data_IF_744417428963
#
_entry.id   IF_744417428963
#
_cell.length_a   1.000
_cell.length_b   1.000
_cell.length_c   1.000
_cell.angle_alpha   90.00
_cell.angle_beta   90.00
_cell.angle_gamma   90.00
#
_symmetry.space_group_name_H-M   'P 1'
#
loop_
_entity.id
_entity.type
_entity.pdbx_description
1 polymer ?
#
# COMPACT_ATOMS: atom_id res chain seq x y z
N UNK A 1 17.30 34.30 13.58
CA UNK A 1 17.05 34.10 12.20
C UNK A 1 17.96 33.32 12.10
N UNK A 2 17.72 32.38 11.18
CA UNK A 2 18.34 30.74 10.95
C UNK A 2 19.04 31.19 9.60
N UNK A 3 20.02 31.15 8.83
CA UNK A 3 20.27 31.41 7.61
C UNK A 3 20.37 30.40 6.70
N UNK A 4 19.29 30.44 6.19
CA UNK A 4 18.73 29.42 4.98
C UNK A 4 20.61 29.32 4.05
N UNK A 5 21.30 28.25 4.04
CA UNK A 5 22.11 28.43 3.26
C UNK A 5 21.89 28.09 1.72
N UNK A 6 22.26 29.05 0.77
CA UNK A 6 22.50 28.77 -0.73
C UNK A 6 22.56 27.91 -1.16
N UNK A 7 21.32 26.66 -1.30
CA UNK A 7 21.53 25.72 -1.60
C UNK A 7 21.78 25.31 -3.09
N UNK A 8 23.16 24.94 -3.72
CA UNK A 8 23.48 25.76 -5.47
C UNK A 8 22.37 24.78 -6.00
N UNK A 9 21.99 25.36 -7.25
CA UNK A 9 21.23 24.12 -8.16
C UNK A 9 21.89 23.43 -8.55
N UNK A 10 21.58 22.25 -8.87
CA UNK A 10 21.55 21.50 -9.89
C UNK A 10 21.19 21.09 -11.70
N UNK A 11 22.11 20.64 -12.41
CA UNK A 11 21.86 20.70 -13.64
C UNK A 11 22.06 19.51 -14.39
N UNK A 12 20.82 18.92 -15.24
CA UNK A 12 20.65 17.97 -16.15
C UNK A 12 20.65 18.54 -17.60
N UNK A 13 21.26 17.93 -18.29
CA UNK A 13 21.11 18.43 -19.50
C UNK A 13 21.73 16.83 -20.52
N UNK A 14 20.32 16.55 -21.46
CA UNK A 14 20.19 14.93 -21.62
C UNK A 14 21.36 15.04 -22.94
N UNK A 15 22.17 13.72 -22.91
CA UNK A 15 22.90 13.28 -23.56
C UNK A 15 22.32 11.92 -24.64
N UNK A 16 22.25 11.93 -25.79
CA UNK A 16 22.70 12.53 -26.74
C UNK A 16 21.04 13.23 -26.69
N UNK A 17 20.60 14.39 -27.68
CA UNK A 17 19.60 14.73 -27.45
C UNK A 17 18.65 14.59 -28.51
N UNK A 18 17.50 14.23 -27.82
CA UNK A 18 16.54 13.86 -28.55
C UNK A 18 15.21 14.66 -28.23
N UNK A 19 14.38 15.42 -29.17
CA UNK A 19 12.98 16.04 -28.66
C UNK A 19 11.86 15.18 -28.23
N UNK A 20 12.02 14.03 -28.85
CA UNK A 20 11.00 12.68 -28.36
C UNK A 20 10.96 12.48 -27.11
N UNK A 21 12.38 11.89 -27.05
CA UNK A 21 12.49 11.59 -25.35
C UNK A 21 12.38 12.28 -24.50
N UNK A 22 12.26 14.10 -24.79
CA UNK A 22 12.24 14.94 -24.03
C UNK A 22 10.79 15.14 -24.04
N UNK A 23 10.40 15.48 -24.54
CA UNK A 23 8.81 15.19 -24.80
C UNK A 23 8.32 14.01 -23.71
N UNK A 24 8.54 12.61 -23.80
CA UNK A 24 8.29 11.80 -22.80
C UNK A 24 8.83 11.96 -21.75
N UNK A 25 9.67 12.22 -21.39
CA UNK A 25 10.67 12.50 -20.29
C UNK A 25 9.34 13.63 -19.39
N UNK A 26 9.11 14.70 -19.67
CA UNK A 26 8.14 15.98 -19.26
C UNK A 26 6.98 15.24 -19.27
N UNK A 27 6.11 14.50 -20.22
CA UNK A 27 4.86 14.36 -20.15
C UNK A 27 3.90 15.21 -20.62
N UNK A 28 2.94 14.54 -20.55
CA UNK A 28 1.31 16.09 -20.87
C UNK A 28 1.86 17.60 -19.94
N UNK A 29 2.02 18.24 -20.58
CA UNK A 29 1.78 19.85 -19.51
C UNK A 29 2.94 19.87 -18.19
N UNK A 30 3.91 19.33 -18.41
CA UNK A 30 5.26 19.05 -17.47
C UNK A 30 4.85 18.04 -16.28
N UNK A 31 3.65 17.26 -16.46
CA UNK A 31 3.44 16.58 -15.27
C UNK A 31 4.00 15.54 -14.79
N UNK A 32 4.70 14.81 -15.16
CA UNK A 32 6.21 13.99 -14.80
C UNK A 32 7.09 14.90 -13.93
N UNK A 33 7.45 16.61 -14.50
CA UNK A 33 8.22 16.89 -13.28
C UNK A 33 7.70 17.50 -12.69
N UNK A 34 6.39 17.61 -12.72
CA UNK A 34 5.69 17.99 -11.39
C UNK A 34 5.54 17.20 -10.29
N UNK A 35 5.27 15.67 -10.59
CA UNK A 35 5.43 14.88 -9.59
C UNK A 35 6.61 14.69 -9.03
N UNK A 36 7.94 14.40 -9.81
CA UNK A 36 9.14 14.36 -9.33
C UNK A 36 9.77 15.49 -8.49
N UNK A 37 9.76 17.12 -8.70
CA UNK A 37 9.27 18.30 -7.90
C UNK A 37 8.37 17.91 -6.43
N UNK A 38 6.79 17.41 -6.72
CA UNK A 38 6.13 17.00 -5.66
C UNK A 38 7.04 15.87 -4.64
N UNK A 39 7.16 14.94 -5.27
CA UNK A 39 7.53 13.77 -4.25
C UNK A 39 9.09 14.01 -3.68
N UNK A 40 10.29 14.45 -4.11
CA UNK A 40 11.56 15.09 -3.86
C UNK A 40 11.74 16.28 -3.15
N UNK A 41 10.42 17.20 -3.11
CA UNK A 41 10.33 18.59 -2.18
C UNK A 41 11.64 19.24 -2.87
N UNK A 42 11.77 19.19 -4.55
CA UNK A 42 12.83 19.93 -5.05
C UNK A 42 11.89 20.97 -6.52
N UNK A 43 12.21 22.37 -6.14
CA UNK A 43 11.70 22.88 -7.52
C UNK A 43 12.88 22.64 -9.28
N UNK A 44 11.98 21.62 -9.99
CA UNK A 44 12.64 21.65 -11.24
C UNK A 44 12.22 22.62 -12.18
N UNK A 45 12.94 23.51 -12.92
CA UNK A 45 12.84 24.26 -14.01
C UNK A 45 13.37 23.88 -15.00
N UNK A 46 12.77 23.96 -16.66
CA UNK A 46 13.36 23.75 -17.92
C UNK A 46 13.29 24.92 -18.77
N UNK A 47 14.43 25.03 -19.58
CA UNK A 47 14.66 25.58 -20.58
C UNK A 47 15.13 25.37 -21.49
N UNK A 48 14.42 24.63 -22.46
CA UNK A 48 14.88 24.24 -23.64
C UNK A 48 15.12 22.49 -23.33
N UNK A 49 16.06 22.41 -23.08
CA UNK A 49 16.94 21.30 -23.03
C UNK A 49 17.48 21.04 -21.97
N UNK A 50 17.87 22.59 -20.92
CA UNK A 50 18.07 22.55 -20.30
C UNK A 50 17.46 22.45 -18.37
N UNK A 51 17.41 21.59 -17.88
CA UNK A 51 16.85 21.53 -16.44
C UNK A 51 17.71 22.07 -15.27
N UNK A 52 16.89 22.67 -14.60
CA UNK A 52 17.52 23.32 -13.28
C UNK A 52 16.90 22.74 -11.67
N UNK A 53 17.65 22.26 -11.33
CA UNK A 53 16.95 21.76 -10.03
C UNK A 53 17.27 22.16 -8.27
N UNK A 54 16.58 23.06 -7.63
CA UNK A 54 17.32 23.48 -6.39
C UNK A 54 15.84 22.47 -5.41
N UNK A 55 16.95 22.87 -4.48
CA UNK A 55 15.98 22.04 -3.27
C UNK A 55 17.06 21.38 -2.26
N UNK A 56 16.40 20.50 -0.92
CA UNK A 56 18.01 19.43 -0.48
C UNK A 56 18.18 18.13 -1.27
N UNK A 57 17.13 17.53 -1.94
CA UNK A 57 16.96 16.88 -3.14
C UNK A 57 17.60 16.78 -4.53
N UNK A 58 18.41 17.88 -4.31
CA UNK A 58 18.07 18.59 -5.96
C UNK A 58 19.26 17.54 -6.64
N UNK A 59 19.93 16.89 -6.39
CA UNK A 59 21.18 15.68 -6.70
C UNK A 59 19.98 14.18 -7.34
N UNK A 60 19.40 14.09 -6.23
CA UNK A 60 18.25 13.09 -6.65
C UNK A 60 17.55 13.25 -7.75
N UNK A 61 16.87 14.14 -7.63
CA UNK A 61 16.14 14.66 -8.45
C UNK A 61 17.12 14.69 -10.42
N UNK A 62 18.07 14.95 -10.13
CA UNK A 62 18.73 15.21 -11.24
C UNK A 62 18.71 13.39 -12.02
N UNK A 63 19.55 12.48 -10.89
CA UNK A 63 19.37 11.27 -11.31
C UNK A 63 18.35 10.37 -11.37
N UNK A 64 17.27 10.56 -11.40
CA UNK A 64 16.04 10.17 -11.63
C UNK A 64 15.58 10.73 -13.24
N UNK A 65 15.75 12.01 -13.11
CA UNK A 65 15.38 12.64 -14.61
C UNK A 65 17.10 12.47 -15.47
N UNK A 66 17.79 11.80 -15.31
CA UNK A 66 18.57 11.25 -15.99
C UNK A 66 18.75 9.38 -16.31
N UNK A 67 17.74 8.93 -15.18
CA UNK A 67 17.36 7.33 -15.70
C UNK A 67 15.75 7.24 -16.70
N UNK A 68 15.24 8.16 -16.08
CA UNK A 68 13.72 8.66 -16.95
C UNK A 68 14.24 9.02 -18.57
N UNK A 69 14.96 9.74 -18.77
CA UNK A 69 15.36 10.27 -19.75
C UNK A 69 16.34 8.94 -21.00
N UNK A 70 17.15 8.14 -20.23
CA UNK A 70 17.50 6.70 -20.58
C UNK A 70 16.25 5.39 -21.39
N UNK A 71 15.18 5.72 -20.24
CA UNK A 71 14.35 4.94 -20.62
C UNK A 71 13.18 5.38 -21.83
N UNK A 72 13.28 6.91 -21.67
CA UNK A 72 12.26 7.55 -22.61
C UNK A 72 11.85 7.14 -24.13
N UNK A 73 12.75 6.25 -24.25
CA UNK A 73 12.42 6.12 -25.63
C UNK A 73 10.75 5.59 -26.12
N UNK A 74 9.76 5.46 -24.95
CA UNK A 74 8.35 4.90 -25.36
C UNK A 74 8.12 6.62 -24.36
N UNK A 75 6.89 6.73 -24.08
CA UNK A 75 6.13 7.58 -23.13
C UNK A 75 6.21 7.13 -21.58
N UNK A 76 7.25 8.31 -20.99
CA UNK A 76 7.62 7.40 -19.76
C UNK A 76 5.71 7.24 -18.91
N UNK A 77 5.19 6.90 -18.26
CA UNK A 77 4.02 6.61 -17.47
C UNK A 77 3.90 7.30 -16.60
N UNK A 78 3.23 8.13 -16.01
CA UNK A 78 3.16 8.71 -14.44
C UNK A 78 3.52 7.61 -13.03
N UNK A 79 2.48 6.41 -13.68
CA UNK A 79 3.25 5.14 -12.75
C UNK A 79 4.85 4.69 -12.62
N UNK A 80 5.37 4.69 -13.35
CA UNK A 80 7.04 4.75 -13.62
C UNK A 80 7.75 6.14 -13.02
N UNK A 81 7.40 6.85 -13.00
CA UNK A 81 7.54 8.11 -11.92
C UNK A 81 7.91 8.05 -10.75
N UNK A 82 6.35 7.20 -10.32
CA UNK A 82 5.72 7.24 -8.72
C UNK A 82 6.95 5.49 -8.52
N UNK A 83 6.72 5.21 -9.09
CA UNK A 83 7.75 3.72 -8.84
C UNK A 83 9.27 4.15 -8.45
N UNK A 84 9.76 4.88 -9.71
CA UNK A 84 11.02 4.84 -8.86
C UNK A 84 11.33 5.99 -7.85
N UNK A 85 10.46 6.56 -7.83
CA UNK A 85 10.14 7.43 -6.41
C UNK A 85 10.13 6.78 -4.82
N UNK A 86 9.20 5.85 -5.01
CA UNK A 86 9.01 5.04 -3.85
C UNK A 86 10.56 3.64 -4.08
N UNK A 87 10.76 3.46 -4.47
CA UNK A 87 12.39 2.56 -5.32
C UNK A 87 13.52 3.59 -4.44
N UNK A 88 13.69 4.85 -4.20
CA UNK A 88 14.55 5.42 -4.30
C UNK A 88 14.52 5.88 -2.58
N UNK A 89 13.02 5.79 -2.35
CA UNK A 89 12.42 6.32 -0.72
C UNK A 89 12.88 5.05 0.12
N UNK A 90 12.64 3.85 -0.77
CA UNK A 90 12.83 2.46 0.00
C UNK A 90 14.08 2.14 0.39
N UNK A 91 15.80 3.13 -0.02
CA UNK A 91 16.73 2.45 -0.10
C UNK A 91 17.35 1.25 -0.68
N UNK A 92 16.51 0.82 -2.05
CA UNK A 92 16.83 -0.37 -3.14
C UNK A 92 18.11 -0.03 -3.74
N UNK A 93 18.42 1.28 -3.47
CA UNK A 93 20.15 1.78 -4.86
C UNK A 93 20.71 1.77 -3.49
N UNK A 94 21.56 0.50 -3.08
CA UNK A 94 23.26 1.01 -2.04
C UNK A 94 23.74 1.26 -3.50
N UNK A 95 24.50 2.42 -4.08
CA UNK A 95 25.43 2.55 -4.69
C UNK A 95 26.69 1.25 -4.23
N UNK A 96 27.26 0.56 -5.28
CA UNK A 96 28.34 -0.06 -5.12
C UNK A 96 29.18 0.56 -4.37
N UNK A 97 29.84 0.53 -2.88
CA UNK A 97 31.18 0.80 -2.63
C UNK A 97 32.07 0.06 -2.33
N UNK A 98 32.95 -0.40 -3.21
CA UNK A 98 34.01 -1.02 -3.57
C UNK A 98 34.83 -2.14 -1.88
N UNK A 99 34.22 -1.93 -1.07
CA UNK A 99 34.84 -2.39 0.19
C UNK A 99 33.92 -2.53 1.68
N UNK A 100 33.31 -3.42 1.30
CA UNK A 100 32.30 -4.21 2.67
C UNK A 100 32.07 -5.89 2.41
N UNK A 101 32.76 -6.74 3.11
CA UNK A 101 32.52 -8.02 3.27
C UNK A 101 30.86 -8.79 2.70
N UNK A 102 30.58 -9.95 2.21
CA UNK A 102 29.48 -10.24 1.07
C UNK A 102 28.62 -10.84 2.37
N UNK A 103 27.92 -9.99 2.95
CA UNK A 103 26.49 -10.16 3.00
C UNK A 103 25.30 -10.36 2.12
N UNK A 104 25.32 -11.82 1.64
CA UNK A 104 24.51 -12.49 0.80
C UNK A 104 23.65 -11.07 -0.16
N UNK A 105 24.10 -11.11 -1.20
CA UNK A 105 23.73 -9.73 -2.02
C UNK A 105 22.46 -10.59 -2.89
N UNK A 106 21.27 -10.04 -2.62
CA UNK A 106 20.27 -10.14 -3.23
C UNK A 106 20.09 -10.23 -4.66
N UNK A 107 20.16 -11.38 -5.47
CA UNK A 107 20.81 -11.20 -6.75
C UNK A 107 19.53 -10.23 -7.52
N UNK A 108 20.10 -9.74 -9.06
CA UNK A 108 19.62 -8.74 -9.17
C UNK A 108 18.05 -9.32 -10.02
N UNK A 109 16.96 -9.17 -9.83
CA UNK A 109 15.80 -9.60 -9.13
C UNK A 109 15.55 -8.61 -10.72
N UNK A 110 15.52 -8.43 -12.18
CA UNK A 110 14.15 -8.10 -13.17
C UNK A 110 13.17 -8.08 -12.00
N UNK A 111 12.71 -7.38 -12.11
CA UNK A 111 11.35 -6.84 -11.49
C UNK A 111 9.85 -7.24 -11.89
N UNK A 112 9.56 -8.42 -11.93
CA UNK A 112 8.85 -9.47 -12.66
C UNK A 112 7.45 -9.65 -11.73
N UNK A 113 7.34 -8.30 -11.56
CA UNK A 113 5.80 -8.97 -10.40
C UNK A 113 4.60 -9.27 -11.34
N UNK A 114 4.28 -10.45 -10.17
CA UNK A 114 3.35 -11.69 -11.23
C UNK A 114 1.88 -10.54 -11.65
N UNK A 115 1.75 -11.15 -12.74
CA UNK A 115 0.21 -10.26 -13.56
C UNK A 115 -0.78 -11.25 -12.70
N UNK A 116 -1.89 -10.62 -11.97
CA UNK A 116 -2.79 -10.74 -11.88
C UNK A 116 -4.12 -10.26 -12.85
N UNK A 117 -4.93 -11.58 -13.38
CA UNK A 117 -6.14 -11.31 -14.45
C UNK A 117 -7.19 -10.86 -13.38
N UNK A 118 -7.23 -9.55 -13.10
CA UNK A 118 -8.26 -8.77 -12.70
C UNK A 118 -9.12 -7.64 -13.88
N UNK A 119 -9.74 -6.97 -13.61
CA UNK A 119 -10.60 -6.02 -14.60
C UNK A 119 -9.39 -5.01 -14.16
N UNK A 120 -8.20 -5.17 -13.33
CA UNK A 120 -7.54 -3.40 -13.54
C UNK A 120 -6.30 -4.47 -13.99
N UNK A 121 -5.94 -4.23 -15.39
CA UNK A 121 -4.70 -5.13 -15.99
C UNK A 121 -3.79 -4.62 -15.61
N UNK A 122 -3.54 -3.45 -14.81
CA UNK A 122 -2.48 -2.32 -14.58
C UNK A 122 -2.12 -2.92 -13.09
N UNK A 123 -2.40 -3.70 -12.26
CA UNK A 123 -2.64 -4.18 -11.35
C UNK A 123 -1.26 -5.01 -10.76
N UNK A 124 0.00 -4.01 -10.48
CA UNK A 124 1.10 -5.06 -9.71
C UNK A 124 1.39 -4.16 -8.62
N UNK A 125 2.34 -5.19 -8.27
CA UNK A 125 2.99 -4.83 -6.65
C UNK A 125 3.96 -3.45 -6.87
N UNK A 126 3.89 -2.68 -6.10
CA UNK A 126 4.88 -1.02 -6.54
C UNK A 126 5.93 -1.52 -5.61
N UNK A 127 6.30 -1.83 -4.58
CA UNK A 127 7.03 -2.25 -4.03
C UNK A 127 7.87 -3.85 -3.62
N UNK A 128 9.11 -3.46 -3.60
CA UNK A 128 9.80 -4.92 -3.53
C UNK A 128 9.05 -5.99 -2.04
N UNK A 129 8.68 -5.60 -1.09
CA UNK A 129 7.81 -6.61 -0.38
C UNK A 129 6.50 -6.67 -0.84
N UNK A 130 5.57 -5.85 -1.65
CA UNK A 130 4.75 -5.73 -2.45
C UNK A 130 4.80 -6.99 -3.26
N UNK A 131 5.48 -7.31 -3.84
CA UNK A 131 6.26 -8.32 -5.08
C UNK A 131 6.04 -9.19 -4.26
N UNK A 132 7.01 -9.68 -3.48
CA UNK A 132 7.41 -10.60 -2.36
C UNK A 132 5.96 -11.02 -1.74
N UNK A 133 5.08 -10.20 -1.03
CA UNK A 133 4.31 -10.69 -0.44
C UNK A 133 3.12 -10.94 -2.06
N UNK A 134 2.72 -11.17 -3.23
CA UNK A 134 2.09 -11.47 -4.01
C UNK A 134 2.73 -12.52 -4.79
N UNK A 135 3.92 -12.78 -4.56
CA UNK A 135 4.63 -14.25 -4.96
C UNK A 135 4.01 -15.63 -3.71
N UNK A 136 4.23 -14.81 -2.56
CA UNK A 136 4.03 -15.26 -1.32
C UNK A 136 2.64 -16.20 -1.35
N UNK A 137 1.79 -15.59 -1.90
CA UNK A 137 0.11 -15.80 -1.63
C UNK A 137 0.11 -16.67 -3.26
N UNK A 138 0.86 -16.66 -4.07
CA UNK A 138 0.85 -17.73 -5.21
C UNK A 138 1.21 -18.96 -5.03
N UNK A 139 2.60 -19.09 -3.99
CA UNK A 139 3.44 -19.63 -3.55
C UNK A 139 3.18 -20.70 -2.61
N UNK A 140 2.93 -19.97 -1.32
CA UNK A 140 2.04 -20.88 -0.23
C UNK A 140 0.52 -20.91 0.03
N UNK A 141 0.03 -22.11 0.41
CA UNK A 141 -1.51 -22.37 1.21
C UNK A 141 -1.60 -21.40 2.14
N UNK A 142 -0.71 -20.60 2.72
CA UNK A 142 -1.29 -19.33 3.85
C UNK A 142 -0.01 -18.24 3.84
N UNK A 143 -0.80 -17.49 3.62
CA UNK A 143 0.26 -15.88 3.78
C UNK A 143 0.10 -15.35 4.86
N UNK A 144 1.07 -14.68 5.17
CA UNK A 144 0.56 -13.33 6.57
C UNK A 144 1.27 -12.27 5.88
N UNK A 145 0.41 -10.79 5.74
CA UNK A 145 0.76 -9.97 5.36
C UNK A 145 1.00 -8.71 6.54
N UNK A 146 1.81 -8.78 7.41
CA UNK A 146 1.84 -8.09 8.21
C UNK A 146 2.76 -5.88 8.09
N UNK A 147 1.65 -5.13 8.26
CA UNK A 147 2.44 -4.01 8.67
C UNK A 147 1.53 -2.52 8.21
N UNK A 148 1.58 -1.40 8.20
CA UNK A 148 0.89 -0.25 8.57
C UNK A 148 -0.17 -0.27 7.00
N UNK A 149 -1.14 0.49 7.64
CA UNK A 149 -1.98 0.94 6.95
C UNK A 149 -1.86 1.81 5.55
N UNK A 150 -2.06 1.32 4.64
CA UNK A 150 -1.93 2.08 3.00
C UNK A 150 -0.52 1.26 2.31
N UNK A 151 0.18 0.47 3.04
CA UNK A 151 0.81 -0.65 2.47
C UNK A 151 0.37 -1.28 1.02
N UNK A 152 -1.16 -1.62 1.16
CA UNK A 152 -1.84 -2.58 -0.02
C UNK A 152 -2.18 -3.88 0.29
N UNK A 153 -1.74 -4.35 1.50
CA UNK A 153 -1.49 -5.78 1.75
C UNK A 153 -3.36 -6.46 1.70
N UNK A 154 -3.93 -5.51 2.42
CA UNK A 154 -5.89 -6.40 1.84
C UNK A 154 -5.89 -6.15 0.80
N UNK A 155 -5.77 -4.97 0.03
CA UNK A 155 -6.39 -4.61 -1.38
C UNK A 155 -5.66 -5.83 -2.08
N UNK A 156 -4.24 -6.34 -2.42
CA UNK A 156 -3.56 -7.33 -3.00
C UNK A 156 -4.00 -8.25 -3.10
N UNK A 157 -4.14 -8.72 -1.47
CA UNK A 157 -4.63 -10.54 -1.27
C UNK A 157 -5.90 -10.32 -1.96
N UNK A 158 -6.93 -9.31 -1.84
CA UNK A 158 -8.27 -9.48 -2.91
C UNK A 158 -8.30 -9.67 -4.37
N UNK A 159 -7.17 -9.10 -4.50
CA UNK A 159 -6.53 -9.18 -5.96
C UNK A 159 -5.99 -10.39 -6.14
N UNK A 160 -5.10 -10.97 -5.41
CA UNK A 160 -4.57 -12.39 -5.40
C UNK A 160 -6.10 -13.30 -5.29
N UNK A 161 -6.68 -13.38 -4.90
CA UNK A 161 -8.33 -13.76 -4.83
C UNK A 161 -9.49 -13.99 -5.78
N UNK A 162 -8.99 -12.52 -6.25
CA UNK A 162 -10.13 -12.54 -7.97
C UNK A 162 -9.20 -13.51 -8.98
N UNK A 163 -7.63 -13.53 -8.78
CA UNK A 163 -6.85 -14.15 -10.11
C UNK A 163 -7.02 -15.34 -9.71
N UNK A 164 -7.35 -16.18 -8.63
CA UNK A 164 -7.61 -17.40 -8.52
C UNK A 164 -8.91 -17.83 -8.79
N UNK A 165 -9.76 -17.08 -8.66
CA UNK A 165 -11.18 -17.33 -8.72
C UNK A 165 -11.48 -17.38 -10.53
N UNK A 166 -10.93 -16.15 -11.07
CA UNK A 166 -10.93 -16.05 -12.86
C UNK A 166 -10.15 -17.03 -13.56
N UNK A 167 -9.02 -17.45 -12.50
CA UNK A 167 -7.93 -19.21 -13.20
C UNK A 167 -8.74 -20.48 -12.67
N UNK A 168 -10.36 -20.39 -12.21
CA UNK A 168 -10.65 -21.51 -11.69
C UNK A 168 -9.79 -22.58 -10.86
N UNK A 169 -8.74 -21.81 -10.10
CA UNK A 169 -7.67 -22.31 -9.41
C UNK A 169 -8.79 -22.46 -7.74
N UNK A 170 -9.52 -21.78 -7.79
CA UNK A 170 -10.48 -21.97 -6.82
C UNK A 170 -12.21 -21.95 -7.30
N UNK A 171 -13.12 -22.34 -5.98
CA UNK A 171 -14.33 -22.16 -6.42
C UNK A 171 -15.01 -20.84 -6.05
N UNK A 172 -14.49 -20.72 -4.81
CA UNK A 172 -14.99 -19.29 -3.65
C UNK A 172 -14.03 -18.76 -2.91
N UNK A 173 -14.53 -17.03 -2.94
CA UNK A 173 -13.96 -16.31 -2.14
C UNK A 173 -14.85 -16.18 -0.83
N UNK A 174 -13.52 -16.26 0.45
CA UNK A 174 -14.46 -15.84 1.45
C UNK A 174 -13.30 -14.56 2.13
N UNK A 175 -14.15 -13.43 2.18
CA UNK A 175 -13.82 -12.88 3.14
C UNK A 175 -14.11 -12.24 4.66
N UNK A 176 -13.41 -12.09 5.47
CA UNK A 176 -13.44 -12.69 7.06
C UNK A 176 -12.63 -11.37 7.62
N UNK A 177 -13.28 -10.62 8.79
CA UNK A 177 -12.97 -9.53 9.61
C UNK A 177 -13.42 -9.86 11.05
N UNK A 178 -12.65 -9.71 12.13
CA UNK A 178 -13.32 -9.67 13.40
C UNK A 178 -14.17 -8.81 13.78
N UNK A 179 -15.20 -8.92 14.46
CA UNK A 179 -15.91 -8.41 15.15
C UNK A 179 -15.06 -7.16 16.09
N UNK A 180 -14.96 -6.02 15.91
CA UNK A 180 -14.23 -5.43 17.63
C UNK A 180 -14.92 -4.16 17.34
N UNK A 181 -15.29 -3.62 18.70
CA UNK A 181 -15.75 -2.77 18.95
C UNK A 181 -14.70 -1.44 18.81
N UNK A 182 -14.11 -1.09 18.13
CA UNK A 182 -14.10 0.58 17.86
C UNK A 182 -14.51 1.71 18.64
N UNK A 183 -14.40 1.55 19.55
CA UNK A 183 -14.34 2.94 20.26
C UNK A 183 -16.44 3.02 20.73
N UNK A 184 -17.00 2.65 19.66
CA UNK A 184 -18.68 2.70 20.18
C UNK A 184 -18.79 0.97 20.30
N UNK A 185 -19.59 0.72 21.46
CA UNK A 185 -20.14 -0.76 21.74
C UNK A 185 -20.98 -0.55 20.42
N UNK A 186 -20.52 -2.00 19.80
CA UNK A 186 -21.90 -2.41 18.88
C UNK A 186 -23.32 -2.47 18.80
N UNK A 187 -24.03 -2.12 20.56
CA UNK A 187 -24.72 -2.15 20.74
C UNK A 187 -25.42 -1.02 20.67
N UNK A 188 -25.05 0.26 20.63
CA UNK A 188 -25.69 1.29 20.03
C UNK A 188 -25.64 1.67 18.42
N UNK A 189 -25.18 0.98 17.72
CA UNK A 189 -26.02 1.26 16.32
C UNK A 189 -27.16 0.91 15.76
N UNK A 190 -28.26 1.49 15.46
CA UNK A 190 -29.79 1.10 15.32
C UNK A 190 -29.50 0.23 13.79
N UNK A 191 -30.25 -1.26 13.90
CA UNK A 191 -30.60 -2.17 13.37
C UNK A 191 -30.21 -3.31 13.62
N UNK A 192 -30.67 -4.34 12.86
CA UNK A 192 -29.99 -5.91 12.62
C UNK A 192 -28.83 -6.14 13.05
N UNK A 193 -28.20 -7.22 13.35
CA UNK A 193 -26.75 -7.88 13.73
C UNK A 193 -25.43 -7.22 12.24
N UNK A 194 -26.55 -7.43 11.48
CA UNK A 194 -25.69 -7.43 10.21
C UNK A 194 -25.51 -6.18 9.21
N UNK A 195 -26.49 -5.16 9.71
CA UNK A 195 -26.49 -3.81 9.26
C UNK A 195 -25.67 -2.85 10.29
N UNK A 196 -25.22 -3.34 11.42
CA UNK A 196 -24.18 -2.92 12.58
C UNK A 196 -22.75 -3.07 11.79
N UNK A 197 -22.67 -4.25 11.19
CA UNK A 197 -21.01 -4.78 11.01
C UNK A 197 -20.56 -4.27 9.51
N UNK A 198 -22.16 -4.39 8.70
CA UNK A 198 -21.91 -3.66 7.30
C UNK A 198 -20.67 -2.46 7.08
N UNK A 199 -21.16 -1.83 7.61
CA UNK A 199 -19.89 -0.43 7.61
C UNK A 199 -18.23 -1.13 7.80
N UNK A 200 -17.94 -1.82 8.64
CA UNK A 200 -16.60 -2.34 9.01
C UNK A 200 -15.92 -3.36 7.84
N UNK A 201 -17.04 -3.90 7.51
CA UNK A 201 -16.74 -4.46 5.93
C UNK A 201 -16.71 -4.02 4.75
N UNK A 202 -17.15 -2.36 4.53
CA UNK A 202 -17.60 -1.41 3.20
C UNK A 202 -15.78 -1.79 2.48
N UNK A 203 -14.73 -1.50 3.02
CA UNK A 203 -13.80 -1.63 2.35
C UNK A 203 -13.46 -2.60 1.70
N UNK A 204 -13.71 -4.15 1.62
CA UNK A 204 -13.99 -5.30 1.00
C UNK A 204 -14.46 -5.10 -0.10
N UNK A 205 -15.90 -4.67 0.24
CA UNK A 205 -16.95 -4.46 -0.91
C UNK A 205 -16.41 -3.77 -1.93
N UNK A 206 -15.74 -2.21 -1.94
CA UNK A 206 -15.36 -1.47 -2.83
C UNK A 206 -14.06 -1.90 -3.18
N UNK A 207 -13.24 -2.91 -3.02
CA UNK A 207 -11.90 -3.41 -3.17
C UNK A 207 -12.08 -4.72 -4.27
N UNK A 208 -13.50 -5.61 -4.15
CA UNK A 208 -14.23 -5.53 -5.07
C UNK A 208 -15.01 -5.50 -6.45
N UNK A 209 -15.49 -4.79 -5.94
CA UNK A 209 -16.20 -3.61 -6.84
C UNK A 209 -15.47 -2.93 -7.93
N UNK A 210 -13.90 -2.65 -7.29
CA UNK A 210 -12.82 -2.15 -8.35
C UNK A 210 -12.09 -3.29 -9.04
N UNK A 211 -11.58 -4.56 -8.34
CA UNK A 211 -11.49 -5.60 -8.81
C UNK A 211 -12.25 -6.38 -9.82
N UNK A 212 -13.34 -6.48 -9.80
CA UNK A 212 -14.54 -7.26 -10.66
C UNK A 212 -15.62 -6.60 -11.44
N UNK A 213 -15.69 -5.10 -11.07
CA UNK A 213 -16.82 -4.32 -11.60
C UNK A 213 -18.33 -4.88 -10.33
N UNK A 214 -18.92 -3.65 -10.30
CA UNK A 214 -20.10 -3.48 -9.63
C UNK A 214 -20.98 -4.53 -9.99
N UNK A 215 -21.55 -4.68 -10.93
CA UNK A 215 -22.75 -5.70 -11.47
C UNK A 215 -21.94 -6.92 -11.26
N UNK A 216 -20.84 -7.55 -11.69
CA UNK A 216 -20.47 -9.27 -11.79
C UNK A 216 -19.87 -9.47 -10.06
N UNK A 217 -19.59 -8.48 -9.45
CA UNK A 217 -19.34 -8.92 -7.35
C UNK A 217 -20.57 -8.90 -7.29
N UNK A 218 -21.91 -8.40 -7.47
CA UNK A 218 -23.16 -8.14 -7.17
C UNK A 218 -24.08 -9.54 -7.44
N UNK A 219 -23.39 -10.27 -8.72
CA UNK A 219 -23.97 -11.52 -9.59
C UNK A 219 -23.30 -12.46 -8.42
N UNK A 220 -21.97 -12.51 -8.19
CA UNK A 220 -21.18 -13.53 -7.58
C UNK A 220 -21.70 -13.53 -5.55
N UNK A 221 -22.18 -12.45 -5.55
CA UNK A 221 -22.91 -12.13 -3.73
C UNK A 221 -24.29 -13.44 -4.40
N UNK A 222 -25.01 -13.43 -5.25
CA UNK A 222 -25.95 -13.65 -5.14
C UNK A 222 -26.07 -15.27 -5.41
N UNK A 223 -25.09 -15.13 -6.18
CA UNK A 223 -24.76 -16.89 -6.76
C UNK A 223 -23.84 -17.67 -5.09
N UNK A 224 -23.28 -17.06 -4.35
CA UNK A 224 -22.77 -17.30 -3.42
C UNK A 224 -21.14 -18.06 -3.36
N UNK A 225 -20.92 -17.24 -4.69
CA UNK A 225 -19.25 -17.52 -5.34
C UNK A 225 -18.10 -16.63 -4.46
N UNK A 226 -18.55 -15.11 -3.92
CA UNK A 226 -17.77 -14.33 -3.11
C UNK A 226 -19.13 -14.38 -1.55
N UNK A 227 -18.20 -14.65 -0.17
CA UNK A 227 -18.94 -14.58 0.89
C UNK A 227 -17.96 -13.47 1.58
N UNK A 228 -19.18 -12.34 2.13
CA UNK A 228 -17.97 -11.16 3.29
C UNK A 228 -18.93 -11.81 4.81
N UNK A 229 -18.56 -11.88 4.96
CA UNK A 229 -19.09 -12.37 6.53
C UNK A 229 -17.75 -12.51 7.76
N UNK A 230 -18.79 -12.00 8.82
CA UNK A 230 -17.59 -11.80 10.53
C UNK A 230 -17.39 -13.18 10.70
N UNK A 231 -16.16 -13.22 11.51
CA UNK A 231 -15.30 -14.20 11.45
C UNK A 231 -15.95 -15.64 12.77
N UNK A 232 -17.02 -15.17 13.40
CA UNK A 232 -17.47 -16.01 13.89
C UNK A 232 -18.64 -17.22 12.93
N UNK A 233 -18.56 -16.46 12.05
CA UNK A 233 -19.36 -17.57 11.13
C UNK A 233 -17.81 -18.82 10.56
N UNK A 234 -16.66 -18.74 10.49
CA UNK A 234 -16.27 -19.71 10.14
C UNK A 234 -16.10 -20.88 10.97
N UNK A 235 -16.19 -20.88 12.39
CA UNK A 235 -16.44 -21.47 13.21
C UNK A 235 -17.42 -22.78 13.07
N UNK A 236 -16.77 -23.75 12.99
CA UNK A 236 -17.34 -25.63 12.14
C UNK A 236 -17.85 -25.80 10.62
N UNK A 237 -16.85 -24.53 10.11
CA UNK A 237 -16.73 -24.95 9.18
C UNK A 237 -15.27 -25.58 8.44
N UNK A 238 -15.31 -26.43 7.02
CA UNK A 238 -14.11 -26.42 6.50
C UNK A 238 -13.96 -26.28 4.97
N UNK A 239 -13.36 -25.16 5.16
CA UNK A 239 -13.08 -24.26 3.81
C UNK A 239 -12.71 -25.20 2.92
N UNK A 240 -12.62 -26.00 1.61
CA UNK A 240 -12.19 -26.52 0.78
C UNK A 240 -12.56 -25.40 -0.32
N UNK A 241 -11.50 -25.59 -1.11
CA UNK A 241 -11.46 -25.02 -2.69
C UNK A 241 -11.78 -23.47 -2.84
N UNK A 242 -11.73 -22.90 -1.35
CA UNK A 242 -11.89 -21.71 -1.17
C UNK A 242 -10.67 -20.30 -1.08
N UNK A 243 -10.77 -19.68 -1.47
CA UNK A 243 -9.92 -18.49 -1.28
C UNK A 243 -10.11 -17.65 0.24
N UNK A 244 -9.62 -17.42 0.83
CA UNK A 244 -9.77 -17.17 2.28
C UNK A 244 -9.08 -15.95 3.06
N UNK A 245 -9.95 -14.15 2.98
CA UNK A 245 -9.05 -13.66 3.50
C UNK A 245 -9.69 -12.95 4.75
N UNK A 246 -8.35 -13.35 5.97
CA UNK A 246 -8.95 -12.80 7.28
C UNK A 246 -8.25 -11.09 7.61
N UNK A 247 -8.93 -10.26 7.33
CA UNK A 247 -8.38 -8.94 7.03
C UNK A 247 -8.55 -8.56 8.88
N UNK A 248 -7.65 -7.49 9.26
CA UNK A 248 -7.66 -6.44 10.22
C UNK A 248 -7.25 -8.21 11.78
N UNK A 249 -6.41 -8.58 11.18
CA UNK A 249 -5.88 -9.96 12.11
C UNK A 249 -6.00 -9.63 13.52
N UNK A 250 -5.04 -8.20 13.43
CA UNK A 250 -4.28 -7.79 15.00
C UNK A 250 -5.54 -7.67 15.83
N UNK A 251 -6.90 -7.73 15.34
CA UNK A 251 -8.10 -7.85 16.17
C UNK A 251 -8.55 -9.14 16.45
N UNK A 252 -7.72 -10.09 16.32
CA UNK A 252 -8.22 -11.34 17.01
C UNK A 252 -7.62 -12.12 17.75
N UNK A 253 -8.35 -12.71 19.14
CA UNK A 253 -7.65 -13.18 19.92
C UNK A 253 -6.94 -14.75 19.40
N UNK A 254 -5.76 -15.44 20.21
CA UNK A 254 -5.49 -16.42 19.81
C UNK A 254 -6.21 -17.68 19.43
N UNK A 255 -7.13 -17.83 20.35
CA UNK A 255 -8.14 -19.02 20.21
C UNK A 255 -8.78 -18.58 19.05
N UNK A 256 -9.41 -17.07 18.29
CA UNK A 256 -9.58 -16.88 17.05
C UNK A 256 -8.96 -16.98 15.85
N UNK A 257 -7.77 -17.00 16.20
CA UNK A 257 -6.79 -16.81 14.94
C UNK A 257 -6.30 -18.73 14.65
N UNK A 258 -6.28 -19.93 16.12
CA UNK A 258 -6.22 -20.88 15.59
C UNK A 258 -7.50 -21.54 14.99
N UNK A 259 -9.04 -20.78 15.53
CA UNK A 259 -10.17 -21.27 15.15
C UNK A 259 -9.96 -20.97 13.46
N UNK A 260 -9.72 -20.10 12.74
CA UNK A 260 -9.29 -19.64 11.81
C UNK A 260 -8.43 -20.65 11.05
N UNK A 261 -7.49 -20.95 11.40
CA UNK A 261 -6.08 -21.61 10.71
C UNK A 261 -6.88 -23.02 10.55
N UNK A 262 -7.45 -23.68 11.32
CA UNK A 262 -7.68 -24.90 11.51
C UNK A 262 -9.12 -25.09 10.84
N UNK A 263 -9.84 -24.29 10.00
CA UNK A 263 -10.87 -24.26 9.26
C UNK A 263 -9.77 -24.44 7.81
N UNK A 264 -9.08 -24.19 7.34
CA UNK A 264 -8.45 -24.36 5.82
C UNK A 264 -8.30 -25.83 5.30
N UNK A 265 -9.13 -26.14 4.29
CA UNK A 265 -9.18 -27.03 4.05
C UNK A 265 -8.59 -27.40 2.24
N UNK A 266 -8.55 -28.49 1.93
CA UNK A 266 -7.98 -29.00 0.43
C UNK A 266 -8.42 -28.22 -0.76
N UNK A 267 -7.03 -27.63 -1.54
CA UNK A 267 -7.33 -26.52 -2.36
C UNK A 267 -7.69 -25.55 -2.48
N UNK A 268 -7.28 -25.28 -0.84
CA UNK A 268 -7.53 -23.67 -0.32
C UNK A 268 -6.52 -23.10 -0.48
N UNK A 269 -6.57 -21.65 -0.51
CA UNK A 269 -5.46 -20.61 -0.07
C UNK A 269 -5.94 -19.58 0.89
N UNK A 270 -4.96 -19.21 1.97
CA UNK A 270 -5.70 -18.62 2.95
C UNK A 270 -4.51 -16.98 2.96
N UNK A 271 -5.40 -15.88 3.32
CA UNK A 271 -4.67 -14.73 3.45
C UNK A 271 -5.00 -14.15 4.65
N UNK A 272 -4.03 -13.90 5.34
CA UNK A 272 -4.32 -13.24 7.06
C UNK A 272 -3.11 -11.72 7.03
N UNK A 273 -3.89 -11.00 7.43
CA UNK A 273 -3.91 -9.40 7.36
C UNK A 273 -4.17 -8.26 8.27
N UNK A 274 -3.00 -7.84 8.62
CA UNK A 274 -3.19 -7.04 9.87
C UNK A 274 -2.17 -5.97 9.95
N UNK A 275 -2.01 -4.91 11.12
CA UNK A 275 -1.45 -4.19 11.84
C UNK A 275 -0.99 -4.63 13.15
N UNK A 276 0.11 -5.36 13.66
CA UNK A 276 0.45 -5.39 15.20
C UNK A 276 0.57 -3.64 15.82
N UNK A 277 0.50 -2.74 15.08
CA UNK A 277 0.49 -1.53 16.08
C UNK A 277 -1.04 -0.94 16.21
N UNK A 278 -1.77 -1.56 15.91
CA UNK A 278 -3.45 -1.32 15.89
C UNK A 278 -4.38 -1.81 16.31
N UNK A 279 -3.72 -2.67 17.50
CA UNK A 279 -4.36 -3.88 18.33
C UNK A 279 -5.64 -3.12 18.99
N UNK A 280 -6.77 -3.17 18.77
CA UNK A 280 -8.05 -2.70 19.07
C UNK A 280 -8.59 -3.69 20.18
N UNK A 281 -8.16 -4.77 20.60
CA UNK A 281 -8.33 -5.82 21.78
C UNK A 281 -8.51 -5.20 23.11
N UNK A 282 -8.86 -5.46 24.14
CA UNK A 282 -9.24 -5.10 25.26
C UNK A 282 -7.58 -5.39 26.11
N UNK A 283 -6.89 -4.73 26.50
CA UNK A 283 -5.67 -4.21 27.40
C UNK A 283 -5.26 -5.37 27.85
N UNK A 284 -5.86 -6.66 27.91
CA UNK A 284 -5.90 -7.83 28.75
C UNK A 284 -5.53 -9.36 27.42
N UNK A 285 -5.94 -9.04 26.81
CA UNK A 285 -6.02 -9.88 25.81
C UNK A 285 -4.34 -9.83 24.58
N UNK A 286 -4.11 -11.03 24.61
CA UNK A 286 -3.22 -11.32 23.62
C UNK A 286 -3.16 -11.24 22.28
N UNK A 287 -3.29 -10.38 21.10
CA UNK A 287 -3.29 -10.31 19.61
C UNK A 287 -2.66 -11.68 19.38
N UNK A 288 -3.95 -12.44 18.48
CA UNK A 288 -3.52 -13.68 18.04
C UNK A 288 -2.33 -13.94 16.56
N UNK A 289 -2.70 -12.70 15.92
CA UNK A 289 -1.87 -12.57 15.37
C UNK A 289 -0.15 -12.06 15.27
N UNK A 290 -0.17 -11.36 16.16
CA UNK A 290 1.47 -11.00 17.09
C UNK A 290 1.65 -12.52 17.54
N UNK A 291 0.63 -13.15 18.24
CA UNK A 291 0.71 -14.83 18.04
C UNK A 291 1.49 -15.69 17.25
N UNK A 292 0.44 -15.53 16.50
CA UNK A 292 0.75 -16.23 15.35
C UNK A 292 2.05 -16.47 14.42
N UNK A 293 2.45 -14.77 14.50
CA UNK A 293 3.62 -14.78 13.84
C UNK A 293 5.05 -15.51 14.23
N UNK A 294 4.73 -15.43 15.77
CA UNK A 294 6.29 -16.03 16.81
C UNK A 294 6.10 -17.73 16.42
N UNK A 295 4.44 -17.83 16.92
CA UNK A 295 4.50 -19.59 17.23
C UNK A 295 4.74 -20.25 15.53
N UNK A 296 4.12 -19.61 14.24
CA UNK A 296 4.05 -20.40 12.90
C UNK A 296 5.68 -19.93 12.51
N UNK A 297 6.26 -19.33 12.80
CA UNK A 297 7.40 -19.05 12.53
C UNK A 297 8.28 -20.33 11.64
N UNK A 298 8.55 -21.56 11.91
CA UNK A 298 9.09 -22.66 11.51
C UNK A 298 8.03 -23.51 10.47
N UNK A 299 6.66 -23.40 10.75
CA UNK A 299 5.72 -24.19 10.31
C UNK A 299 5.88 -23.97 8.68
N UNK A 300 6.50 -24.69 7.69
CA UNK A 300 6.51 -25.22 6.23
C UNK A 300 5.28 -24.63 5.64
N UNK A 301 4.87 -24.58 4.41
CA UNK A 301 3.76 -24.15 3.92
C UNK A 301 3.11 -22.70 4.32
N UNK A 302 3.56 -21.72 5.45
CA UNK A 302 2.96 -20.35 5.76
C UNK A 302 4.57 -19.68 5.27
N UNK A 303 3.99 -18.73 4.07
CA UNK A 303 4.73 -17.35 4.14
C UNK A 303 4.40 -16.45 5.63
N UNK A 304 5.49 -15.38 5.60
CA UNK A 304 5.30 -14.24 6.30
C UNK A 304 5.69 -12.49 5.53
N UNK A 305 5.38 -11.94 4.69
CA UNK A 305 5.33 -10.67 4.74
C UNK A 305 5.56 -9.71 5.67
N UNK A 306 6.55 -9.15 6.12
CA UNK A 306 6.56 -7.51 7.03
C UNK A 306 6.68 -6.64 5.82
N UNK A 307 5.49 -5.44 5.94
CA UNK A 307 5.36 -4.22 5.35
C UNK A 307 5.88 -3.22 6.25
N UNK A 308 6.50 -2.65 5.71
CA UNK A 308 7.31 -0.86 6.39
C UNK A 308 6.47 0.58 5.66
N UNK A 309 6.90 1.23 6.70
CA UNK A 309 6.48 3.34 6.10
C UNK A 309 7.14 2.79 5.21
N UNK A 310 7.62 2.13 4.32
CA UNK A 310 8.68 2.78 3.05
C UNK A 310 7.88 1.91 2.04
N UNK A 311 6.81 0.50 2.99
CA UNK A 311 5.40 0.60 1.44
C UNK A 311 4.55 1.30 1.44
N UNK A 312 4.40 2.36 2.14
CA UNK A 312 3.26 3.17 2.13
C UNK A 312 2.65 4.18 0.47
N UNK A 313 2.58 3.29 -0.02
CA UNK A 313 2.18 3.93 -1.30
C UNK A 313 0.68 4.83 -1.86
N UNK A 314 0.39 6.21 -1.15
CA UNK A 314 -0.12 7.01 -0.91
C UNK A 314 -0.14 8.55 -1.86
N UNK A 315 -0.73 8.92 -2.40
CA UNK A 315 -1.16 10.45 -3.26
C UNK A 315 -0.39 11.37 -2.08
N UNK A 316 1.28 11.91 -2.96
CA UNK A 316 1.78 12.58 -2.49
C UNK A 316 1.20 13.86 -1.28
N UNK A 317 0.42 14.41 -1.91
CA UNK A 317 -0.20 15.21 -0.62
C UNK A 317 -0.64 14.71 0.35
N UNK A 318 -1.26 13.60 0.37
CA UNK A 318 -1.70 12.84 1.73
C UNK A 318 -0.57 12.14 2.41
N UNK A 319 0.86 11.72 1.75
CA UNK A 319 2.05 11.53 2.59
C UNK A 319 2.56 12.81 3.50
N UNK A 320 2.04 13.68 2.27
CA UNK A 320 2.67 15.72 3.15
C UNK A 320 1.66 15.92 4.48
N UNK A 321 0.59 15.50 4.29
CA UNK A 321 -0.63 15.95 5.28
C UNK A 321 0.12 14.79 6.56
N UNK A 322 -0.08 13.61 5.80
CA UNK A 322 0.85 12.72 7.68
C UNK A 322 1.88 13.22 8.10
N UNK A 323 3.06 13.67 7.20
CA UNK A 323 4.00 14.17 8.01
C UNK A 323 3.83 15.08 8.73
N UNK A 324 3.18 16.04 8.02
CA UNK A 324 2.86 17.07 8.64
C UNK A 324 2.17 16.87 10.24
N UNK A 325 0.95 16.37 10.12
CA UNK A 325 0.83 16.15 11.70
C UNK A 325 1.74 15.27 12.35
N UNK A 326 2.21 13.82 12.33
CA UNK A 326 3.76 13.45 12.59
C UNK A 326 4.58 14.60 13.13
N UNK A 327 5.07 16.09 12.64
CA UNK A 327 5.96 16.76 12.93
C UNK A 327 5.00 17.56 13.79
N UNK A 328 3.79 17.46 14.05
CA UNK A 328 3.25 18.50 14.80
C UNK A 328 2.93 17.40 16.59
N UNK A 329 2.86 16.18 16.13
CA UNK A 329 2.99 15.47 17.28
C UNK A 329 4.06 15.09 18.03
N UNK A 330 5.10 15.47 17.40
CA UNK A 330 6.44 15.76 18.22
C UNK A 330 6.27 16.78 18.85
N UNK A 331 5.91 17.52 18.02
CA UNK A 331 5.88 18.93 19.20
C UNK A 331 4.90 19.28 20.01
N UNK A 332 4.90 18.81 21.21
CA UNK A 332 3.68 19.68 22.43
C UNK A 332 3.25 20.84 22.25
N UNK A 333 2.17 21.59 21.29
CA UNK A 333 2.12 22.67 21.06
C UNK A 333 1.06 23.13 20.15
N UNK A 334 -0.40 21.86 20.25
CA UNK A 334 -1.17 22.81 19.23
C UNK A 334 -2.22 23.54 20.24
N UNK A 335 -1.38 24.55 20.24
CA UNK A 335 -2.34 25.83 21.01
C UNK A 335 -2.34 26.84 19.94
N UNK A 336 -2.69 27.37 18.80
CA UNK A 336 -2.79 28.52 17.67
C UNK A 336 -3.62 27.91 16.75
N UNK A 337 -4.94 28.09 16.64
CA UNK A 337 -5.19 27.82 15.60
C UNK A 337 -5.18 29.78 15.40
N UNK A 338 -4.75 29.81 13.83
CA UNK A 338 -4.53 31.46 13.81
C UNK A 338 -6.30 32.01 13.59
N UNK A 339 -6.15 32.74 14.52
CA UNK A 339 -8.10 33.49 14.52
C UNK A 339 -8.14 34.32 13.11
N UNK A 340 -9.32 34.15 12.35
CA UNK A 340 -9.72 34.60 10.80
C UNK A 340 -9.34 36.01 11.16
N UNK A 341 -8.82 36.74 10.01
CA UNK A 341 -8.75 38.04 10.41
C UNK A 341 -9.56 38.93 9.81
N UNK A 342 -9.78 39.75 11.02
CA UNK A 342 -11.13 40.25 11.74
C UNK A 342 -11.47 41.40 10.26
N UNK A 343 -12.24 40.90 10.10
CA UNK A 343 -13.07 42.17 8.33
C UNK A 343 -12.68 43.31 8.48
N UNK A 344 -11.99 44.42 8.30
CA UNK A 344 -12.37 45.90 8.41
C UNK A 344 -13.36 45.89 7.99
N UNK A 345 -14.18 46.48 9.01
CA UNK A 345 -15.25 47.40 8.22
C UNK A 345 -14.97 49.02 8.12
N UNK A 346 -15.23 48.75 6.52
CA UNK A 346 -15.35 50.04 5.93
C UNK A 346 -16.59 50.55 6.58
N UNK A 347 -16.33 52.00 7.39
CA UNK A 347 -17.03 52.62 7.81
C UNK A 347 -17.07 53.68 6.63
N UNK A 348 -18.03 53.42 6.19
CA UNK A 348 -19.16 54.67 4.73
C UNK A 348 -18.87 56.45 6.03
N UNK A 349 -18.71 57.48 4.88
CA UNK A 349 -19.16 58.71 6.08
C UNK A 349 -18.15 58.94 6.20
#
# INVERSE_FOLDING_TARGET
>A
MKTKTPIQPHYFIPEPLDNTRLAHLCGPLDENLRQISSALDVTIFRRGEKFIVSGHNAEHAVQILERFYEVANKVVPIEEVQLALVEQRSGLHSQHSPDSTPTEALPDIEINSPVLKTRRHDLRGRTPHQIQYLRSILEHDISFGVGPAGTGKTYLAVACAVDALERDAVKRIILTRPAVEAGERLGFLPGDLTQKIDPYLRPLYDALYDLLGFDRTQKMFEKQVIEIAPLAYMRGRTLNHAFVILDEAQNTTVEQMKMFLTRIGFGSKAVVTGDVTQVDLHKTQKSGLSDAVHVLKDVRGIAFTQFSSADVVRHPLVARIVDAYESAASVEDLVALPKPAAAKNVRKK
#
